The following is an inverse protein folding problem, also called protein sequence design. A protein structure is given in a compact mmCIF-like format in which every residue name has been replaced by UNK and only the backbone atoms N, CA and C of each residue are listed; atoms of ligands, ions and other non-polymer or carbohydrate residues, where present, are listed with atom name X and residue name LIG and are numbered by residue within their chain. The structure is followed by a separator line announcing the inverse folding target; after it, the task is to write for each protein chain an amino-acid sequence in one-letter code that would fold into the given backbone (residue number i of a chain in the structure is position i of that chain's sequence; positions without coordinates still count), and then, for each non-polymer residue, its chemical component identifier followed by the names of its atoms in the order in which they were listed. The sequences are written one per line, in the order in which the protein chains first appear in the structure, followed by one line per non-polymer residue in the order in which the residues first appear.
data_IF_167626379676
#
_entry.id   IF_167626379676
#
_cell.length_a   1.000
_cell.length_b   1.000
_cell.length_c   1.000
_cell.angle_alpha   90.00
_cell.angle_beta   90.00
_cell.angle_gamma   90.00
#
_symmetry.space_group_name_H-M   'P 1'
#
loop_
_entity.id
_entity.type
_entity.pdbx_description
1 polymer ?
#
# COMPACT_ATOMS: atom_id res chain seq x y z
N UNK A 1 -17.23 10.18 18.59
CA UNK A 1 -16.84 9.13 19.44
C UNK A 1 -17.09 7.73 20.04
N UNK A 2 -17.68 7.25 19.50
CA UNK A 2 -18.60 5.66 20.09
C UNK A 2 -17.03 4.93 19.61
N UNK A 3 -16.60 5.07 18.60
CA UNK A 3 -15.33 4.42 17.76
C UNK A 3 -14.41 3.88 18.59
N UNK A 4 -13.70 5.44 18.62
CA UNK A 4 -12.19 5.20 19.60
C UNK A 4 -12.64 4.48 21.32
N UNK A 5 -13.45 5.12 21.41
CA UNK A 5 -13.61 4.66 22.97
C UNK A 5 -14.07 2.91 23.00
N UNK A 6 -14.64 2.35 22.28
CA UNK A 6 -14.70 0.92 21.49
C UNK A 6 -13.62 0.10 21.50
N UNK A 7 -12.79 0.74 20.05
CA UNK A 7 -11.38 0.15 20.16
C UNK A 7 -10.28 0.73 21.67
N UNK A 8 -10.24 1.34 22.58
CA UNK A 8 -9.88 1.07 22.97
C UNK A 8 -10.33 0.65 24.58
N UNK A 9 -11.98 0.15 24.53
CA UNK A 9 -12.20 -1.08 25.41
C UNK A 9 -11.53 -2.27 24.43
N UNK A 10 -11.62 -2.75 23.95
CA UNK A 10 -11.28 -4.02 23.29
C UNK A 10 -9.89 -4.17 23.45
N UNK A 11 -8.81 -2.93 23.25
CA UNK A 11 -7.70 -2.82 23.09
C UNK A 11 -7.23 -3.20 24.66
N UNK A 12 -7.94 -2.05 25.27
CA UNK A 12 -7.59 -2.68 27.06
C UNK A 12 -8.30 -4.14 27.57
N UNK A 13 -9.40 -4.56 27.04
CA UNK A 13 -9.41 -6.36 27.75
C UNK A 13 -8.16 -7.31 26.74
N UNK A 14 -7.93 -6.65 25.43
CA UNK A 14 -6.72 -7.69 24.73
C UNK A 14 -5.51 -7.71 25.76
N UNK A 15 -5.26 -6.59 26.45
CA UNK A 15 -4.35 -6.58 27.76
C UNK A 15 -4.32 -7.44 28.95
N UNK A 16 -5.92 -6.79 29.45
CA UNK A 16 -5.94 -6.89 31.04
C UNK A 16 -6.39 -8.83 30.78
N UNK A 17 -6.56 -9.21 29.66
CA UNK A 17 -7.68 -10.51 29.74
C UNK A 17 -6.82 -11.80 30.92
N UNK A 18 -6.07 -11.77 31.79
CA UNK A 18 -5.52 -12.41 31.94
C UNK A 18 -6.17 -12.53 33.82
N UNK A 19 -6.09 -11.25 33.70
CA UNK A 19 -6.80 -10.50 35.37
C UNK A 19 -8.21 -10.41 35.14
N UNK A 20 -8.93 -11.44 34.31
CA UNK A 20 -10.49 -11.49 34.63
C UNK A 20 -11.06 -12.35 34.93
N UNK A 21 -12.18 -12.47 35.55
CA UNK A 21 -13.09 -13.77 36.56
C UNK A 21 -13.42 -14.49 35.25
N UNK A 22 -13.53 -15.89 35.74
CA UNK A 22 -13.50 -16.92 34.72
C UNK A 22 -14.74 -16.79 33.86
N UNK A 23 -15.86 -16.31 34.32
CA UNK A 23 -17.09 -15.78 33.79
C UNK A 23 -17.22 -14.70 32.80
N UNK A 24 -15.82 -13.99 32.38
CA UNK A 24 -15.95 -12.56 31.50
C UNK A 24 -14.76 -13.60 30.04
N UNK A 25 -15.27 -14.41 29.96
CA UNK A 25 -14.02 -15.49 29.24
C UNK A 25 -12.77 -15.05 28.94
N UNK A 26 -11.87 -15.65 29.92
CA UNK A 26 -10.69 -15.48 30.65
C UNK A 26 -9.44 -16.29 29.27
N UNK A 27 -8.45 -15.44 28.59
CA UNK A 27 -7.74 -15.38 28.32
C UNK A 27 -6.24 -15.26 28.65
N UNK A 28 -5.34 -15.91 28.23
CA UNK A 28 -3.93 -15.28 28.75
C UNK A 28 -3.31 -14.06 28.64
N UNK A 29 -3.97 -13.59 28.26
CA UNK A 29 -3.29 -11.57 28.29
C UNK A 29 -2.45 -11.69 26.54
N UNK A 30 -2.69 -10.71 26.17
CA UNK A 30 -1.48 -10.69 24.83
C UNK A 30 -0.70 -9.71 25.34
N UNK A 31 0.37 -10.08 25.29
CA UNK A 31 1.99 -8.95 25.65
C UNK A 31 1.74 -7.65 24.58
N UNK A 32 1.83 -6.91 24.82
CA UNK A 32 2.33 -5.42 23.87
C UNK A 32 2.31 -5.36 22.59
N UNK A 33 3.69 -6.22 22.73
CA UNK A 33 4.07 -6.03 21.43
C UNK A 33 3.62 -7.31 20.17
N UNK A 34 2.58 -7.86 21.06
CA UNK A 34 1.67 -8.89 19.83
C UNK A 34 0.61 -8.31 19.23
N UNK A 35 -0.23 -7.27 20.73
CA UNK A 35 -1.37 -6.48 20.26
C UNK A 35 -0.83 -5.18 19.03
N UNK A 36 0.21 -4.70 19.67
CA UNK A 36 0.73 -3.61 18.57
C UNK A 36 1.30 -4.30 17.13
N UNK A 37 1.35 -5.28 17.12
CA UNK A 37 1.89 -5.76 16.11
C UNK A 37 0.72 -6.81 15.06
N UNK A 38 -0.03 -6.77 15.84
CA UNK A 38 -1.11 -7.39 14.98
C UNK A 38 -2.54 -5.75 14.69
N UNK A 39 -2.36 -4.86 15.12
CA UNK A 39 -3.32 -3.45 14.99
C UNK A 39 -2.56 -2.98 13.98
N UNK A 40 -1.00 -2.83 13.94
CA UNK A 40 -0.80 -2.14 13.32
C UNK A 40 -0.31 -3.11 11.42
N UNK A 41 0.53 -4.08 12.17
CA UNK A 41 1.25 -5.06 11.22
C UNK A 41 0.90 -6.07 10.44
N UNK A 42 -0.68 -6.79 11.11
CA UNK A 42 -0.82 -7.80 10.62
C UNK A 42 -1.61 -7.33 9.03
N UNK A 43 -2.04 -8.23 8.20
CA UNK A 43 -2.85 -8.05 7.20
C UNK A 43 -4.08 -7.61 6.66
N UNK A 44 -4.88 -7.51 8.04
CA UNK A 44 -6.36 -6.40 8.11
C UNK A 44 -5.80 -5.22 9.02
N UNK A 45 -4.44 -5.33 9.41
CA UNK A 45 -4.18 -4.04 10.29
C UNK A 45 -4.14 -2.80 9.52
N UNK A 46 -3.69 -1.79 10.32
CA UNK A 46 -3.51 -0.27 9.82
C UNK A 46 -2.92 -0.61 8.61
N UNK A 47 -1.61 -0.71 8.37
CA UNK A 47 -0.37 -0.94 7.30
C UNK A 47 -1.07 -1.64 6.33
N UNK A 48 -1.33 -2.83 6.85
CA UNK A 48 -1.63 -3.81 5.62
C UNK A 48 -3.42 -3.57 5.30
N UNK A 49 -4.04 -2.85 5.43
CA UNK A 49 -4.86 -1.94 4.19
C UNK A 49 -4.76 -1.23 3.60
N UNK A 50 -3.30 -0.38 4.80
CA UNK A 50 -3.25 0.67 3.35
C UNK A 50 -1.71 0.01 2.39
N UNK A 51 -1.19 -0.85 2.82
CA UNK A 51 -0.60 -1.38 1.99
C UNK A 51 -1.47 -1.79 0.49
N UNK A 52 -2.48 -2.74 0.95
CA UNK A 52 -2.90 -3.45 -0.04
C UNK A 52 -4.18 -1.91 -1.21
N UNK A 53 -4.53 -1.34 -0.57
CA UNK A 53 -4.88 -0.33 -1.73
C UNK A 53 -3.77 -0.26 -2.44
N UNK A 54 -2.47 0.38 -1.94
CA UNK A 54 -1.26 0.50 -2.69
C UNK A 54 -0.89 -0.39 -3.99
N UNK A 55 -0.67 -1.58 -3.65
CA UNK A 55 -0.02 -2.55 -4.28
C UNK A 55 -1.48 -3.09 -5.47
N UNK A 56 -2.78 -2.57 -5.09
CA UNK A 56 -3.64 -3.13 -6.30
C UNK A 56 -3.64 -1.71 -7.20
N UNK A 57 -3.81 -0.42 -6.80
CA UNK A 57 -4.13 0.64 -7.57
C UNK A 57 -2.65 1.40 -8.41
N UNK A 58 -1.81 1.77 -7.78
CA UNK A 58 -0.44 2.17 -7.96
C UNK A 58 0.53 1.25 -8.11
N UNK A 59 0.90 0.05 -7.31
CA UNK A 59 2.15 -0.70 -7.34
C UNK A 59 2.62 -0.72 -8.70
N UNK A 60 1.84 -1.56 -9.49
CA UNK A 60 1.94 -2.17 -11.29
C UNK A 60 2.09 -1.05 -12.26
N UNK A 61 1.62 0.42 -12.03
CA UNK A 61 1.98 1.18 -12.95
C UNK A 61 3.18 1.62 -12.72
N UNK A 62 3.60 1.88 -11.32
CA UNK A 62 4.97 2.69 -10.48
C UNK A 62 5.95 1.34 -11.49
N UNK A 63 5.59 0.17 -11.17
CA UNK A 63 6.95 -0.68 -11.31
C UNK A 63 7.48 -0.51 -13.11
N UNK A 64 5.61 -1.16 -13.63
CA UNK A 64 6.08 -0.75 -15.27
C UNK A 64 6.44 0.39 -15.72
N UNK A 65 6.26 1.52 -15.00
CA UNK A 65 7.01 2.92 -15.70
C UNK A 65 8.14 2.62 -15.56
N UNK A 66 9.24 2.35 -14.07
CA UNK A 66 10.61 2.51 -14.20
C UNK A 66 11.44 1.29 -14.57
N UNK A 67 10.34 0.02 -15.29
CA UNK A 67 10.80 -1.09 -15.73
C UNK A 67 11.12 -0.31 -17.66
N UNK A 68 10.21 0.68 -17.82
CA UNK A 68 10.10 1.53 -19.59
C UNK A 68 11.10 2.17 -19.37
N UNK A 69 11.41 2.96 -18.36
CA UNK A 69 12.62 3.93 -18.14
C UNK A 69 13.56 2.75 -17.98
N UNK A 70 14.10 2.10 -17.28
CA UNK A 70 15.17 1.19 -16.99
C UNK A 70 15.75 0.44 -18.40
N UNK A 71 14.56 -0.02 -19.04
CA UNK A 71 14.98 -0.91 -20.21
C UNK A 71 15.30 0.09 -21.37
N UNK A 72 14.77 1.89 -21.23
CA UNK A 72 15.20 2.49 -22.20
C UNK A 72 14.06 2.46 -23.46
N UNK A 73 13.00 1.62 -23.30
CA UNK A 73 12.07 1.71 -24.24
C UNK A 73 11.49 2.25 -24.68
N UNK A 74 11.40 3.53 -24.09
CA UNK A 74 10.76 5.18 -23.90
C UNK A 74 11.63 5.79 -24.60
N UNK A 75 12.97 5.56 -24.80
CA UNK A 75 13.58 6.36 -25.59
C UNK A 75 13.94 6.04 -27.11
N UNK A 76 13.41 4.43 -27.17
CA UNK A 76 13.54 3.77 -28.08
C UNK A 76 12.37 4.21 -29.14
N UNK A 77 11.42 4.28 -28.26
CA UNK A 77 9.74 4.87 -29.10
C UNK A 77 9.90 6.12 -29.73
N UNK A 78 10.30 7.11 -28.92
CA UNK A 78 10.76 8.33 -28.86
C UNK A 78 11.76 8.31 -29.87
N UNK A 79 12.73 7.89 -30.47
CA UNK A 79 13.83 7.97 -31.55
C UNK A 79 13.18 7.33 -32.58
N UNK A 80 12.58 6.46 -31.95
CA UNK A 80 11.53 5.43 -33.55
C UNK A 80 10.35 6.66 -34.58
N UNK A 81 10.35 6.98 -33.28
CA UNK A 81 8.98 8.04 -33.94
C UNK A 81 9.30 9.44 -34.81
N UNK A 82 10.39 9.96 -33.86
CA UNK A 82 11.52 11.02 -34.90
C UNK A 82 11.74 10.85 -36.17
N UNK A 83 12.05 9.15 -36.44
CA UNK A 83 13.15 8.65 -37.78
C UNK A 83 12.26 8.87 -38.31
N UNK A 84 10.58 7.99 -38.38
CA UNK A 84 9.52 8.22 -39.41
C UNK A 84 9.04 9.85 -39.35
N UNK A 85 8.70 10.29 -38.34
CA UNK A 85 7.82 12.01 -38.95
C UNK A 85 8.47 13.07 -38.71
N UNK A 86 9.54 12.95 -38.22
CA UNK A 86 10.55 13.89 -37.93
C UNK A 86 10.67 15.07 -39.00
N UNK A 87 11.07 14.36 -40.16
CA UNK A 87 11.42 15.09 -41.62
C UNK A 87 9.89 15.46 -42.03
N UNK A 88 8.77 15.35 -41.80
CA UNK A 88 7.24 15.82 -42.04
C UNK A 88 7.43 17.72 -41.59
N UNK A 89 6.76 18.31 -42.15
CA UNK A 89 6.45 19.30 -41.93
C UNK A 89 5.38 19.33 -40.56
N UNK A 90 5.58 19.71 -39.48
CA UNK A 90 5.54 20.09 -37.87
C UNK A 90 6.15 18.38 -37.37
N UNK A 91 6.62 17.88 -37.85
CA UNK A 91 7.47 16.26 -37.26
C UNK A 91 8.12 16.42 -36.02
N UNK A 92 8.49 17.62 -35.22
CA UNK A 92 8.98 16.94 -34.11
C UNK A 92 7.50 17.61 -33.11
N UNK A 93 6.74 18.64 -33.36
CA UNK A 93 5.82 18.46 -32.44
C UNK A 93 4.75 17.52 -32.39
N UNK A 94 4.71 16.15 -33.55
CA UNK A 94 3.74 15.30 -33.62
C UNK A 94 4.00 14.22 -32.90
N UNK A 95 5.50 14.15 -32.22
CA UNK A 95 6.38 12.62 -32.00
C UNK A 95 6.27 13.46 -29.97
N UNK A 96 6.26 14.87 -29.65
CA UNK A 96 6.10 15.49 -28.70
C UNK A 96 4.94 15.30 -28.00
N UNK A 97 4.25 15.06 -28.45
CA UNK A 97 2.70 14.89 -27.37
C UNK A 97 1.80 13.60 -27.59
#
# INVERSE_FOLDING_TARGET
MALPILAGSFLLYGYFGSSFPDWFFPHRGYTIERIVAQTFLHSQGFFGVALGVMFTYVFLFVIFGAFLEATGATRFIVNFAQRMFGRSAGGPAKVAV
#
